data_IF_279462999068
#
_entry.id   IF_279462999068
#
_cell.length_a   1.000
_cell.length_b   1.000
_cell.length_c   1.000
_cell.angle_alpha   90.00
_cell.angle_beta   90.00
_cell.angle_gamma   90.00
#
_symmetry.space_group_name_H-M   'P 1'
#
loop_
_entity.id
_entity.type
_entity.pdbx_description
1 polymer ?
#
# COMPACT_ATOMS: atom_id res chain seq x y z
N UNK A 1 15.34 60.57 -16.67
CA UNK A 1 14.31 59.50 -16.27
C UNK A 1 14.55 58.28 -17.45
N UNK A 2 15.36 57.35 -17.21
CA UNK A 2 15.59 56.19 -17.38
C UNK A 2 15.52 55.01 -16.82
N UNK A 3 15.20 55.17 -15.36
CA UNK A 3 15.08 53.98 -14.46
C UNK A 3 13.83 53.62 -14.21
N UNK A 4 12.76 54.15 -14.77
CA UNK A 4 11.19 53.83 -14.54
C UNK A 4 11.02 52.54 -15.36
N UNK A 5 11.53 52.23 -16.85
CA UNK A 5 11.07 50.98 -17.12
C UNK A 5 11.98 49.76 -16.76
N UNK A 6 13.20 49.80 -15.88
CA UNK A 6 13.82 48.91 -15.52
C UNK A 6 13.41 48.84 -13.93
N UNK A 7 12.76 49.36 -13.16
CA UNK A 7 11.96 49.34 -12.28
C UNK A 7 10.64 48.07 -12.26
N UNK A 8 9.84 48.65 -13.42
CA UNK A 8 8.95 47.77 -13.83
C UNK A 8 8.74 46.55 -14.32
N UNK A 9 10.21 46.39 -14.94
CA UNK A 9 10.52 44.46 -15.63
C UNK A 9 10.93 44.38 -14.32
N UNK A 10 11.74 44.71 -13.26
CA UNK A 10 11.95 43.90 -12.01
C UNK A 10 10.53 43.50 -11.33
N UNK A 11 9.85 44.44 -11.10
CA UNK A 11 8.53 44.15 -10.74
C UNK A 11 8.12 43.51 -11.23
N UNK A 12 7.61 43.03 -12.47
CA UNK A 12 7.08 42.01 -13.38
C UNK A 12 7.71 40.58 -13.13
N UNK A 13 9.09 40.81 -13.02
CA UNK A 13 9.44 39.41 -13.34
C UNK A 13 9.17 38.75 -11.39
N UNK A 14 9.47 39.81 -10.18
CA UNK A 14 9.26 39.42 -8.96
C UNK A 14 7.70 39.01 -9.29
N UNK A 15 7.07 39.50 -9.72
CA UNK A 15 5.37 39.16 -9.35
C UNK A 15 5.24 37.34 -9.99
N UNK A 16 5.77 37.51 -11.38
CA UNK A 16 5.77 36.21 -12.13
C UNK A 16 6.39 35.33 -11.07
N UNK A 17 7.38 35.27 -10.61
CA UNK A 17 8.39 34.34 -9.36
C UNK A 17 7.16 34.22 -8.50
N UNK A 18 6.90 34.94 -7.45
CA UNK A 18 6.15 34.68 -6.58
C UNK A 18 4.71 34.17 -7.07
N UNK A 19 4.09 34.19 -8.47
CA UNK A 19 3.20 33.60 -8.90
C UNK A 19 3.47 32.02 -9.36
N UNK A 20 4.48 31.76 -9.86
CA UNK A 20 4.81 30.29 -9.76
C UNK A 20 5.50 29.64 -8.88
N UNK A 21 6.06 29.94 -8.16
CA UNK A 21 6.29 29.39 -6.38
C UNK A 21 5.06 29.16 -5.97
N UNK A 22 3.59 29.50 -6.14
CA UNK A 22 2.46 29.78 -5.29
C UNK A 22 1.75 28.14 -6.29
N UNK A 23 1.66 28.19 -7.75
CA UNK A 23 1.52 27.63 -8.54
C UNK A 23 1.94 25.82 -8.34
N UNK A 24 3.27 25.82 -8.25
CA UNK A 24 3.73 24.97 -7.71
C UNK A 24 3.80 24.08 -6.41
N UNK A 25 3.78 25.14 -5.13
CA UNK A 25 3.01 24.68 -4.07
C UNK A 25 1.96 24.24 -4.12
N UNK A 26 0.67 25.01 -4.56
CA UNK A 26 -0.47 23.98 -4.73
C UNK A 26 -0.21 23.21 -5.79
N UNK A 27 0.02 22.79 -6.57
CA UNK A 27 -0.03 21.32 -6.95
C UNK A 27 0.74 20.12 -6.30
N UNK A 28 1.95 20.27 -5.22
CA UNK A 28 2.08 19.56 -4.77
C UNK A 28 1.13 19.12 -3.25
N UNK A 29 0.79 20.53 -3.07
CA UNK A 29 -0.04 19.73 -1.55
C UNK A 29 -1.83 18.87 -2.24
N UNK A 30 -1.85 19.11 -3.65
CA UNK A 30 -3.40 17.94 -4.34
C UNK A 30 -2.41 16.64 -4.20
N UNK A 31 -0.95 16.83 -4.60
CA UNK A 31 -0.88 14.69 -4.72
C UNK A 31 -0.58 14.10 -3.14
N UNK A 32 -1.04 14.54 -2.15
CA UNK A 32 -1.12 14.15 -1.34
C UNK A 32 -2.46 12.88 -1.18
N UNK A 33 -2.52 12.19 -2.02
CA UNK A 33 -3.56 11.16 -2.42
C UNK A 33 -3.36 10.28 -0.99
N UNK A 34 -4.37 10.14 0.03
CA UNK A 34 -5.38 8.98 0.12
C UNK A 34 -4.68 7.92 0.19
N UNK A 35 -4.77 8.12 2.25
CA UNK A 35 -4.70 6.39 2.65
C UNK A 35 -6.22 6.07 2.60
N UNK A 36 -6.48 5.55 1.02
CA UNK A 36 -8.17 4.94 1.23
C UNK A 36 -7.90 3.82 2.46
N UNK A 37 -8.81 3.65 3.38
CA UNK A 37 -9.26 2.79 4.57
C UNK A 37 -10.14 2.55 3.67
N UNK A 38 -10.49 1.28 3.68
CA UNK A 38 -11.72 0.31 2.74
C UNK A 38 -12.66 1.02 3.04
N UNK A 39 -13.83 1.73 2.02
CA UNK A 39 -14.95 2.33 2.36
C UNK A 39 -16.03 1.28 2.45
N UNK A 40 -15.56 0.04 2.33
CA UNK A 40 -17.19 -0.66 2.69
C UNK A 40 -16.56 -2.12 3.36
N UNK A 41 -16.96 -2.49 4.09
CA UNK A 41 -17.05 -4.13 4.53
C UNK A 41 -17.00 -4.95 3.63
N UNK A 42 -16.09 -5.64 3.76
CA UNK A 42 -15.36 -6.87 3.16
C UNK A 42 -15.92 -8.18 2.95
N UNK A 43 -16.39 -8.69 2.39
CA UNK A 43 -16.91 -9.61 2.33
C UNK A 43 -15.63 -11.23 1.61
N UNK A 44 -15.99 -11.51 3.63
CA UNK A 44 -14.93 -12.83 3.08
C UNK A 44 -15.37 -13.87 2.30
N UNK A 45 -14.46 -14.52 1.45
CA UNK A 45 -14.91 -15.74 0.57
C UNK A 45 -14.04 -16.90 0.36
N UNK A 46 -14.75 -17.96 0.18
CA UNK A 46 -13.87 -19.17 0.54
C UNK A 46 -12.98 -19.23 -0.92
N UNK A 47 -12.24 -20.10 -1.08
CA UNK A 47 -11.15 -20.62 -2.10
C UNK A 47 -12.25 -20.57 -3.92
N UNK A 48 -13.16 -21.24 -3.50
CA UNK A 48 -14.16 -21.06 -4.45
C UNK A 48 -14.89 -19.99 -5.15
N UNK A 49 -14.57 -18.73 -4.15
CA UNK A 49 -15.18 -17.36 -4.34
C UNK A 49 -16.20 -17.05 -3.56
N UNK A 50 -17.55 -18.27 -3.19
CA UNK A 50 -18.42 -18.15 -2.43
C UNK A 50 -18.32 -17.52 -1.26
N UNK A 51 -19.15 -17.12 -0.93
CA UNK A 51 -19.32 -15.90 0.94
C UNK A 51 -19.43 -16.60 1.97
N UNK A 52 -18.67 -16.51 2.67
CA UNK A 52 -18.28 -16.78 3.76
C UNK A 52 -19.51 -16.46 4.65
N UNK A 53 -20.41 -16.86 5.34
CA UNK A 53 -21.11 -16.63 6.52
C UNK A 53 -20.54 -16.40 7.96
N UNK A 54 -20.72 -15.68 9.13
CA UNK A 54 -20.11 -15.55 10.52
C UNK A 54 -20.51 -16.78 11.12
N UNK A 55 -19.73 -17.71 11.97
CA UNK A 55 -19.15 -18.45 12.25
C UNK A 55 -19.11 -19.68 11.78
N UNK A 56 -18.77 -19.32 10.38
CA UNK A 56 -18.44 -20.04 9.16
C UNK A 56 -16.73 -21.14 9.40
N UNK A 57 -16.38 -22.57 9.35
CA UNK A 57 -15.35 -22.98 9.74
C UNK A 57 -14.23 -23.24 8.42
N UNK A 58 -15.02 -22.82 7.23
CA UNK A 58 -14.77 -22.93 5.75
C UNK A 58 -13.13 -21.95 6.19
N UNK A 59 -12.34 -22.08 5.41
CA UNK A 59 -11.29 -21.36 5.16
C UNK A 59 -11.27 -20.17 4.19
N UNK A 60 -11.68 -18.85 4.94
CA UNK A 60 -11.43 -17.50 3.76
C UNK A 60 -10.12 -17.79 2.85
N UNK A 61 -10.14 -17.07 1.48
CA UNK A 61 -9.31 -16.99 0.46
C UNK A 61 -8.88 -15.62 0.44
N UNK A 62 -7.58 -15.16 0.80
CA UNK A 62 -7.01 -13.55 0.82
C UNK A 62 -7.32 -13.65 -1.02
N UNK A 63 -6.44 -14.78 -2.02
CA UNK A 63 -6.86 -14.46 -3.22
C UNK A 63 -8.25 -14.09 -3.56
N UNK A 64 -9.26 -14.91 -3.88
CA UNK A 64 -10.47 -14.54 -4.08
C UNK A 64 -11.10 -13.08 -3.13
N UNK A 65 -10.91 -13.10 -1.81
CA UNK A 65 -10.96 -11.60 -1.12
C UNK A 65 -10.75 -10.23 -1.73
N UNK A 66 -9.36 -10.38 -1.54
CA UNK A 66 -8.70 -9.30 -1.68
C UNK A 66 -8.43 -8.74 -3.30
N UNK A 67 -8.04 -9.87 -3.92
CA UNK A 67 -8.19 -9.58 -5.34
C UNK A 67 -9.26 -9.39 -6.21
N UNK A 68 -10.08 -8.95 -5.63
CA UNK A 68 -11.04 -8.75 -6.59
C UNK A 68 -11.21 -6.98 -7.02
N UNK A 69 -10.70 -6.54 -5.27
CA UNK A 69 -10.21 -5.14 -5.44
C UNK A 69 -8.73 -4.35 -6.05
N UNK A 70 -8.04 -5.46 -5.33
CA UNK A 70 -6.49 -4.96 -5.53
C UNK A 70 -5.98 -6.35 -6.38
N UNK A 71 -4.82 -5.65 -6.54
CA UNK A 71 -3.76 -6.52 -7.34
C UNK A 71 -3.27 -7.66 -5.93
N UNK A 72 -3.44 -8.70 -6.35
CA UNK A 72 -3.11 -9.53 -5.40
C UNK A 72 -1.74 -9.81 -5.57
N UNK A 73 -0.91 -9.79 -6.43
CA UNK A 73 0.34 -10.27 -6.73
C UNK A 73 1.20 -9.02 -6.18
N UNK A 74 0.63 -7.60 -6.15
CA UNK A 74 1.35 -6.41 -5.85
C UNK A 74 1.06 -6.72 -4.01
N UNK A 75 -0.12 -6.77 -3.62
CA UNK A 75 0.18 -7.23 -1.95
C UNK A 75 0.67 -8.39 -1.50
N UNK A 76 0.82 -9.41 -2.13
CA UNK A 76 2.00 -10.54 -1.58
C UNK A 76 2.93 -10.49 -1.85
N UNK A 77 3.04 -9.31 -3.15
CA UNK A 77 4.98 -8.64 -2.71
C UNK A 77 5.25 -7.90 -1.64
N UNK A 78 4.46 -8.00 -0.57
CA UNK A 78 4.92 -6.79 0.74
C UNK A 78 6.16 -7.49 0.97
N UNK A 79 6.81 -6.62 2.10
CA UNK A 79 7.62 -7.21 3.06
C UNK A 79 7.26 -8.24 4.12
N UNK A 80 5.97 -8.01 4.89
CA UNK A 80 5.31 -8.83 5.64
C UNK A 80 5.12 -10.06 5.25
N UNK A 81 4.14 -10.00 3.90
CA UNK A 81 4.53 -11.14 3.20
C UNK A 81 5.25 -12.34 2.55
N UNK A 82 6.57 -11.63 3.03
CA UNK A 82 7.62 -12.09 2.09
C UNK A 82 9.01 -12.54 3.04
N UNK A 83 8.95 -12.32 4.49
CA UNK A 83 9.73 -12.09 5.59
C UNK A 83 10.05 -13.33 5.92
N UNK A 84 11.18 -14.41 5.65
CA UNK A 84 11.52 -15.48 5.60
C UNK A 84 10.70 -16.53 4.73
N UNK A 85 10.22 -16.41 3.36
CA UNK A 85 9.81 -16.55 2.31
C UNK A 85 10.99 -17.84 1.45
N UNK A 86 12.13 -17.07 1.67
CA UNK A 86 13.06 -17.81 1.23
C UNK A 86 14.32 -18.49 2.07
N UNK A 87 13.74 -19.00 3.83
CA UNK A 87 14.70 -19.13 4.75
C UNK A 87 13.51 -20.67 5.10
N UNK A 88 12.59 -20.85 4.29
CA UNK A 88 11.87 -22.51 4.30
C UNK A 88 12.65 -23.67 5.36
N UNK A 89 12.02 -24.25 6.45
CA UNK A 89 12.49 -25.20 6.95
C UNK A 89 12.04 -26.29 6.43
N UNK A 90 12.37 -27.37 5.66
CA UNK A 90 11.72 -28.53 5.93
C UNK A 90 11.83 -29.56 7.24
N UNK A 91 13.21 -29.24 7.51
CA UNK A 91 13.42 -30.34 8.59
C UNK A 91 11.99 -29.58 10.03
N UNK A 92 11.65 -30.15 10.52
CA UNK A 92 10.08 -29.82 11.59
C UNK A 92 10.79 -30.16 12.86
N UNK A 93 12.51 -30.60 13.14
CA UNK A 93 12.65 -30.87 14.28
C UNK A 93 13.20 -29.57 14.76
N UNK A 94 13.68 -28.40 13.74
CA UNK A 94 14.48 -27.14 13.73
C UNK A 94 13.03 -26.13 14.28
N UNK A 95 11.96 -26.70 13.68
CA UNK A 95 10.76 -26.07 13.90
C UNK A 95 9.75 -26.86 15.42
N UNK A 96 10.54 -27.44 16.02
CA UNK A 96 10.21 -28.09 17.51
C UNK A 96 9.31 -27.50 18.55
N UNK A 97 8.06 -27.50 18.50
CA UNK A 97 6.98 -26.34 19.12
C UNK A 97 6.35 -25.81 18.77
N UNK A 98 6.71 -25.60 17.69
CA UNK A 98 5.68 -24.46 16.61
C UNK A 98 4.35 -25.25 16.20
N UNK A 99 3.79 -24.12 15.46
CA UNK A 99 2.16 -25.03 14.49
C UNK A 99 2.80 -25.80 13.62
N UNK A 100 2.29 -26.91 13.21
CA UNK A 100 2.70 -27.41 11.67
C UNK A 100 2.64 -26.81 10.52
N UNK A 101 1.41 -25.87 10.57
CA UNK A 101 1.76 -24.74 9.49
C UNK A 101 3.09 -23.25 9.13
N UNK A 102 4.00 -23.42 10.39
CA UNK A 102 4.91 -22.22 10.25
C UNK A 102 5.76 -23.67 9.80
N UNK A 103 6.85 -22.70 8.46
CA UNK A 103 7.73 -23.07 7.61
C UNK A 103 8.56 -22.56 7.59
N UNK A 104 8.77 -21.39 8.39
CA UNK A 104 10.02 -20.57 8.64
C UNK A 104 10.21 -19.75 9.55
N UNK A 105 11.40 -19.28 10.13
CA UNK A 105 11.44 -18.36 11.29
C UNK A 105 10.69 -16.95 11.37
N UNK A 106 11.19 -16.52 9.75
CA UNK A 106 10.22 -15.45 9.59
C UNK A 106 8.68 -15.14 9.99
N UNK A 107 8.14 -14.37 8.89
CA UNK A 107 6.85 -14.25 8.99
C UNK A 107 5.89 -14.57 8.06
N UNK A 108 6.59 -15.21 7.29
CA UNK A 108 5.65 -16.20 6.19
C UNK A 108 4.94 -17.22 6.67
N UNK A 109 3.58 -17.47 6.62
CA UNK A 109 2.98 -18.21 6.54
C UNK A 109 2.55 -18.54 8.03
N UNK A 110 3.12 -16.91 8.88
CA UNK A 110 2.41 -17.31 10.41
C UNK A 110 0.94 -16.48 9.84
N UNK A 111 0.19 -16.67 10.72
CA UNK A 111 -1.15 -16.07 11.32
C UNK A 111 -2.69 -17.06 10.01
#
# INVERSE_FOLDING_TARGET
MHNRKEEVQKMKRSTLRKLAALAVGTAMVAAASTAMAHLSDVQLLDKEGYPLVEGSTTPYSPKMTCGKCHDYEKITSGFHFMQGFDELIDDETRLAGEKPFIKSLGMYGKW
#
